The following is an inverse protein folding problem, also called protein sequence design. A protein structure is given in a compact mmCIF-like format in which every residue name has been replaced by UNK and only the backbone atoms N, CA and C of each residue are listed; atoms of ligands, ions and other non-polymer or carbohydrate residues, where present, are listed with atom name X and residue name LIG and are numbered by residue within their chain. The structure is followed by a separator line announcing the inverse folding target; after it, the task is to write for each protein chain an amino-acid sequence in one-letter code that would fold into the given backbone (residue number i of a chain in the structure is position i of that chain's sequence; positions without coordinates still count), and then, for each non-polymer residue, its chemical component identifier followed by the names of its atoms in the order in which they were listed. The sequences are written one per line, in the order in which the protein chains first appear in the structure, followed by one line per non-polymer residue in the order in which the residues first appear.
data_IF_095639475235
#
_entry.id   IF_095639475235
#
_cell.length_a   1.000
_cell.length_b   1.000
_cell.length_c   1.000
_cell.angle_alpha   90.00
_cell.angle_beta   90.00
_cell.angle_gamma   90.00
#
_symmetry.space_group_name_H-M   'P 1'
#
loop_
_entity.id
_entity.type
_entity.pdbx_description
1 polymer ?
#
# COMPACT_ATOMS: atom_id res chain seq x y z
N UNK A 1 -20.05 -21.87 58.86
CA UNK A 1 -21.52 -20.34 58.28
C UNK A 1 -20.26 -19.79 57.47
N UNK A 2 -20.64 -19.25 55.91
CA UNK A 2 -20.12 -18.06 54.76
C UNK A 2 -19.15 -17.59 55.46
N UNK A 3 -18.21 -17.46 54.60
CA UNK A 3 -18.16 -17.21 53.11
C UNK A 3 -16.63 -15.47 52.65
N UNK A 4 -15.88 -15.51 51.82
CA UNK A 4 -15.57 -14.32 50.95
C UNK A 4 -13.99 -13.90 51.69
N UNK A 5 -13.03 -13.82 50.63
CA UNK A 5 -13.16 -13.12 48.85
C UNK A 5 -11.53 -13.60 48.57
N UNK A 6 -12.22 -13.73 47.22
CA UNK A 6 -11.21 -14.12 46.54
C UNK A 6 -10.53 -13.39 45.81
N UNK A 7 -9.42 -12.50 45.90
CA UNK A 7 -8.73 -11.50 45.03
C UNK A 7 -7.70 -11.84 44.13
N UNK A 8 -8.47 -12.94 42.55
CA UNK A 8 -7.68 -13.30 42.17
C UNK A 8 -6.84 -12.17 41.17
N UNK A 9 -5.69 -11.99 41.24
CA UNK A 9 -4.97 -11.17 39.96
C UNK A 9 -4.68 -12.04 38.77
N UNK A 10 -5.46 -11.82 38.30
CA UNK A 10 -4.76 -12.05 36.44
C UNK A 10 -3.94 -11.47 35.99
N UNK A 11 -2.94 -12.57 35.32
CA UNK A 11 -2.18 -12.01 34.48
C UNK A 11 -2.16 -10.88 33.55
N UNK A 12 -1.86 -9.71 33.12
CA UNK A 12 -1.94 -8.32 32.67
C UNK A 12 -1.73 -8.95 30.88
N UNK A 13 -3.01 -8.62 30.52
CA UNK A 13 -2.83 -9.20 28.66
C UNK A 13 -1.94 -7.83 28.32
N UNK A 14 -1.28 -8.44 27.53
CA UNK A 14 -0.31 -7.62 26.30
C UNK A 14 -1.54 -6.76 25.61
N UNK A 15 -1.42 -5.44 25.77
CA UNK A 15 -2.26 -4.57 24.60
C UNK A 15 -2.34 -4.92 23.62
N UNK A 16 -2.88 -5.44 22.67
CA UNK A 16 -2.63 -5.43 21.13
C UNK A 16 -2.66 -3.73 20.46
N UNK A 17 -1.68 -3.23 20.62
CA UNK A 17 -1.67 -2.11 20.74
C UNK A 17 0.00 -1.68 20.25
N UNK A 18 0.73 -2.91 20.56
CA UNK A 18 2.25 -3.04 19.94
C UNK A 18 2.21 -3.61 18.50
N UNK A 19 1.41 -4.31 18.30
CA UNK A 19 1.61 -4.77 16.35
C UNK A 19 1.17 -4.10 15.29
N UNK A 20 1.15 -2.52 15.75
CA UNK A 20 0.87 -1.88 14.47
C UNK A 20 1.56 -0.73 14.53
N UNK A 21 2.67 -1.01 15.71
CA UNK A 21 3.42 0.57 15.21
C UNK A 21 4.77 -0.21 14.53
N UNK A 22 4.77 -1.58 14.43
CA UNK A 22 6.19 -1.70 13.46
C UNK A 22 6.19 -1.82 12.05
N UNK A 23 4.96 -1.58 11.57
CA UNK A 23 4.89 -1.68 10.36
C UNK A 23 4.97 0.42 9.89
N UNK A 24 5.17 0.68 10.96
CA UNK A 24 4.65 2.40 10.49
C UNK A 24 6.47 2.64 10.79
N UNK A 25 7.49 1.49 11.43
CA UNK A 25 8.69 1.79 10.91
C UNK A 25 9.74 1.81 10.12
N UNK A 26 9.27 1.07 8.98
CA UNK A 26 9.90 0.47 7.70
C UNK A 26 10.27 1.81 6.50
N UNK A 27 9.60 3.26 6.22
CA UNK A 27 9.61 4.12 5.39
C UNK A 27 10.65 4.47 5.81
N UNK A 28 11.62 4.67 4.75
CA UNK A 28 12.98 5.20 4.45
C UNK A 28 12.71 6.83 4.17
N UNK A 29 13.37 8.24 4.64
CA UNK A 29 13.31 9.54 3.86
C UNK A 29 13.21 9.00 2.13
N UNK A 30 13.69 8.44 1.43
CA UNK A 30 13.76 8.33 0.14
C UNK A 30 12.24 7.73 -0.12
N UNK A 31 11.43 6.98 0.57
CA UNK A 31 10.72 6.88 0.11
C UNK A 31 9.06 7.83 0.23
N UNK A 32 9.65 8.78 1.15
CA UNK A 32 8.79 9.95 1.15
C UNK A 32 9.71 11.27 -0.20
N UNK A 33 10.00 10.88 -0.68
CA UNK A 33 10.91 11.67 -1.31
C UNK A 33 9.77 12.05 -2.19
N UNK A 34 9.40 11.29 -2.96
CA UNK A 34 8.55 11.64 -4.40
C UNK A 34 7.08 10.63 -3.84
N UNK A 35 5.90 11.17 -4.62
CA UNK A 35 4.74 10.62 -4.83
C UNK A 35 4.85 9.32 -4.99
N UNK A 36 5.26 8.82 -5.95
CA UNK A 36 5.62 7.46 -6.74
C UNK A 36 6.27 6.56 -5.60
N UNK A 37 7.62 6.89 -4.92
CA UNK A 37 8.22 6.96 -3.29
C UNK A 37 6.94 6.15 -2.38
N UNK A 38 6.46 6.99 -1.98
CA UNK A 38 5.46 6.85 -1.02
C UNK A 38 4.29 5.91 -1.26
N UNK A 39 3.91 6.04 -2.54
CA UNK A 39 2.80 5.00 -3.21
C UNK A 39 3.51 3.65 -3.28
N UNK A 40 4.69 3.64 -3.92
CA UNK A 40 5.47 1.87 -3.70
C UNK A 40 5.61 1.59 -2.10
N UNK A 41 5.99 2.15 -1.24
CA UNK A 41 6.19 1.85 0.16
C UNK A 41 4.85 1.65 0.55
N UNK A 42 3.81 2.04 0.35
CA UNK A 42 2.34 1.84 0.34
C UNK A 42 1.75 0.45 -0.06
N UNK A 43 2.59 0.03 -1.27
CA UNK A 43 2.35 -1.46 -1.96
C UNK A 43 2.79 -2.27 -1.18
N UNK A 44 4.25 -2.08 -1.35
CA UNK A 44 4.87 -3.20 -0.09
C UNK A 44 4.30 -3.58 0.85
N UNK A 45 3.80 -2.40 1.96
CA UNK A 45 3.35 -2.93 2.82
C UNK A 45 1.79 -3.97 2.73
N UNK A 46 1.22 -3.62 1.81
CA UNK A 46 -0.29 -4.03 1.50
C UNK A 46 0.01 -5.26 0.66
N UNK A 47 0.66 -5.38 -0.34
CA UNK A 47 0.38 -6.92 -1.64
C UNK A 47 0.68 -7.78 -0.41
N UNK A 48 1.81 -7.84 0.58
CA UNK A 48 1.96 -9.56 1.65
C UNK A 48 1.22 -9.67 2.33
N UNK A 49 -0.66 -8.65 2.16
CA UNK A 49 -1.50 -8.65 2.91
C UNK A 49 -2.76 -9.99 1.94
N UNK A 50 -2.36 -9.68 0.77
CA UNK A 50 -2.97 -10.53 -0.27
C UNK A 50 -3.31 -11.97 -0.09
N UNK A 51 -3.95 -12.70 0.03
CA UNK A 51 -3.78 -14.14 0.17
C UNK A 51 -3.01 -15.02 -1.06
N UNK A 52 -2.70 -14.44 -2.26
CA UNK A 52 -2.75 -15.44 -3.71
C UNK A 52 -2.41 -14.04 -4.55
N UNK A 53 -1.08 -14.99 -5.28
CA UNK A 53 -0.31 -14.04 -6.95
C UNK A 53 -1.57 -13.77 -7.37
N UNK A 54 -2.78 -14.11 -7.72
CA UNK A 54 -4.10 -14.05 -8.57
C UNK A 54 -4.18 -12.50 -7.47
N UNK A 55 -4.60 -12.44 -6.65
CA UNK A 55 -5.40 -11.30 -5.84
C UNK A 55 -4.78 -9.97 -5.55
N UNK A 56 -2.92 -10.54 -5.62
CA UNK A 56 -2.44 -9.29 -6.08
C UNK A 56 -2.21 -8.87 -7.10
N UNK A 57 -2.15 -9.50 -8.17
CA UNK A 57 -2.26 -9.24 -9.91
C UNK A 57 -3.51 -8.44 -10.09
N UNK A 58 -4.43 -9.10 -9.30
CA UNK A 58 -5.81 -8.27 -9.83
C UNK A 58 -5.91 -6.96 -9.54
N UNK A 59 -5.51 -7.00 -7.86
CA UNK A 59 -4.86 -5.36 -7.23
C UNK A 59 -4.53 -4.79 -8.04
N UNK A 60 -3.14 -5.20 -8.52
CA UNK A 60 -2.17 -3.84 -9.32
C UNK A 60 -2.99 -4.03 -10.62
N UNK A 61 -3.09 -4.44 -11.16
CA UNK A 61 -4.05 -4.12 -12.69
C UNK A 61 -5.31 -3.12 -12.57
N UNK A 62 -5.94 -3.07 -11.17
CA UNK A 62 -6.88 -1.84 -11.19
C UNK A 62 -6.34 -0.94 -10.44
N UNK A 63 -5.26 -0.76 -10.29
CA UNK A 63 -4.65 0.30 -9.56
C UNK A 63 -3.64 1.49 -10.78
N UNK A 64 -3.71 0.24 -11.69
CA UNK A 64 -2.76 0.61 -13.15
C UNK A 64 -3.86 1.30 -13.80
N UNK A 65 -5.24 0.86 -13.92
CA UNK A 65 -5.58 1.28 -14.60
C UNK A 65 -6.74 2.47 -14.21
N UNK A 66 -6.61 2.87 -12.56
CA UNK A 66 -7.00 4.11 -12.05
C UNK A 66 -5.73 4.78 -12.51
N UNK A 67 -4.79 4.86 -12.03
CA UNK A 67 -3.39 5.85 -12.75
C UNK A 67 -3.55 6.11 -13.81
N UNK A 68 -3.77 4.94 -15.24
CA UNK A 68 -4.14 5.51 -16.52
C UNK A 68 -5.25 6.30 -16.29
N UNK A 69 -5.88 6.33 -16.33
CA UNK A 69 -6.98 7.14 -15.91
C UNK A 69 -6.94 8.16 -15.98
N UNK A 70 -6.03 8.58 -14.53
CA UNK A 70 -6.45 9.68 -14.25
C UNK A 70 -4.62 10.63 -14.86
N UNK A 71 -3.89 10.05 -15.57
CA UNK A 71 -3.00 10.24 -16.31
C UNK A 71 -3.63 10.79 -17.82
N UNK A 72 -4.76 10.29 -18.05
CA UNK A 72 -5.19 10.94 -19.15
C UNK A 72 -5.66 11.96 -18.70
N UNK A 73 -6.73 12.18 -17.91
CA UNK A 73 -7.39 13.83 -17.17
C UNK A 73 -6.39 14.46 -17.11
N UNK A 74 -5.25 14.37 -16.70
CA UNK A 74 -4.37 15.25 -16.34
C UNK A 74 -4.10 15.75 -17.78
N UNK A 75 -3.32 14.63 -18.18
CA UNK A 75 -3.03 15.55 -19.85
C UNK A 75 -4.09 16.11 -20.31
N UNK A 76 -5.40 15.76 -20.53
CA UNK A 76 -6.35 16.14 -21.67
C UNK A 76 -6.54 17.88 -20.58
N UNK A 77 -6.33 17.72 -19.22
CA UNK A 77 -6.90 19.22 -18.90
C UNK A 77 -5.29 20.51 -18.69
N UNK A 78 -4.38 19.74 -19.01
CA UNK A 78 -2.90 20.34 -19.19
C UNK A 78 -2.55 20.71 -17.85
N UNK A 79 -2.90 19.49 -16.58
CA UNK A 79 -2.87 19.53 -15.14
C UNK A 79 -3.49 20.30 -14.36
N UNK A 80 -4.74 21.09 -14.85
CA UNK A 80 -5.30 21.82 -14.16
C UNK A 80 -6.32 21.22 -13.45
N UNK A 81 -6.76 20.02 -12.75
CA UNK A 81 -7.92 19.88 -12.44
C UNK A 81 -7.16 18.74 -11.09
N UNK A 82 -5.74 18.68 -11.26
CA UNK A 82 -5.00 17.65 -10.60
C UNK A 82 -4.75 17.92 -9.12
N UNK A 83 -5.50 16.67 -8.22
CA UNK A 83 -5.82 16.67 -6.68
C UNK A 83 -4.46 17.72 -6.08
N UNK A 84 -3.66 18.57 -5.45
CA UNK A 84 -2.81 18.95 -4.87
C UNK A 84 -2.96 18.34 -3.38
N UNK A 85 -1.71 17.52 -3.37
CA UNK A 85 -1.09 17.54 -1.76
C UNK A 85 -1.10 17.95 -1.16
N UNK A 86 -1.16 18.15 0.27
CA UNK A 86 -0.21 18.76 1.15
C UNK A 86 1.59 18.39 1.54
N UNK A 87 1.44 17.30 1.45
CA UNK A 87 3.01 16.61 1.69
C UNK A 87 3.88 16.89 0.25
N UNK A 88 3.14 16.48 -1.05
CA UNK A 88 4.02 16.38 -2.29
C UNK A 88 3.60 17.48 -3.30
N UNK A 89 2.49 18.52 -2.49
CA UNK A 89 2.07 19.40 -4.30
C UNK A 89 1.45 18.58 -5.04
N UNK A 90 1.55 19.52 -6.08
CA UNK A 90 0.91 19.15 -7.25
C UNK A 90 1.71 17.72 -8.11
N UNK A 91 1.00 16.97 -8.46
CA UNK A 91 1.37 15.73 -9.39
C UNK A 91 1.75 16.50 -10.90
N UNK A 92 3.18 15.69 -11.06
CA UNK A 92 3.77 16.21 -12.08
C UNK A 92 3.44 14.45 -13.33
N UNK A 93 3.40 15.03 -14.39
CA UNK A 93 3.63 14.03 -15.59
C UNK A 93 4.66 12.40 -15.17
N UNK A 94 5.61 13.09 -14.45
CA UNK A 94 6.64 11.95 -13.74
C UNK A 94 6.13 10.61 -12.99
N UNK A 95 5.41 11.65 -12.11
CA UNK A 95 4.51 10.51 -10.61
C UNK A 95 4.10 9.38 -11.75
N UNK A 96 2.67 10.27 -12.22
CA UNK A 96 2.12 9.07 -12.91
C UNK A 96 2.89 8.08 -14.42
N UNK A 97 3.93 8.32 -14.67
CA UNK A 97 4.32 7.64 -15.44
C UNK A 97 5.53 6.70 -14.61
N UNK A 98 6.36 7.01 -13.91
CA UNK A 98 6.88 6.27 -12.57
C UNK A 98 5.60 5.48 -11.86
N UNK A 99 5.14 5.69 -11.39
CA UNK A 99 3.77 4.67 -11.09
C UNK A 99 3.54 3.52 -11.94
N UNK A 100 2.70 3.97 -12.97
CA UNK A 100 2.18 3.04 -13.79
C UNK A 100 3.54 2.07 -14.05
N UNK A 101 4.73 2.84 -14.49
CA UNK A 101 5.48 1.66 -14.53
C UNK A 101 6.21 0.61 -13.75
N UNK A 102 6.35 1.33 -12.59
CA UNK A 102 6.25 0.35 -11.82
C UNK A 102 5.31 -0.82 -11.46
N UNK A 103 4.03 -0.53 -11.35
CA UNK A 103 2.90 -1.21 -11.81
C UNK A 103 3.32 -2.41 -12.07
N UNK A 104 3.26 -2.24 -13.84
CA UNK A 104 3.58 -3.20 -14.65
C UNK A 104 4.87 -3.70 -14.74
N UNK A 105 5.94 -3.21 -13.98
CA UNK A 105 6.52 -4.03 -13.40
C UNK A 105 6.52 -5.02 -12.93
N UNK A 106 5.61 -4.82 -11.50
CA UNK A 106 5.45 -5.70 -10.67
C UNK A 106 4.18 -7.08 -10.92
N UNK A 107 3.70 -6.45 -11.87
CA UNK A 107 2.37 -7.15 -12.96
C UNK A 107 3.25 -8.63 -12.91
N UNK A 108 4.17 -8.32 -13.91
CA UNK A 108 5.55 -9.02 -14.50
C UNK A 108 5.94 -9.79 -13.53
N UNK A 109 6.46 -9.69 -12.82
CA UNK A 109 7.20 -9.80 -11.64
C UNK A 109 6.36 -11.44 -11.40
N UNK A 110 5.09 -11.11 -11.00
CA UNK A 110 4.10 -12.07 -10.27
C UNK A 110 3.93 -13.35 -11.16
N UNK A 111 3.84 -14.67 -10.79
CA UNK A 111 3.84 -15.60 -11.48
C UNK A 111 2.14 -15.84 -12.23
N UNK A 112 2.83 -15.95 -13.47
CA UNK A 112 1.36 -16.71 -14.07
C UNK A 112 0.32 -17.44 -14.06
N UNK A 113 -0.95 -17.33 -13.69
CA UNK A 113 -1.84 -18.19 -13.22
C UNK A 113 -1.51 -19.77 -13.50
N UNK A 114 -0.84 -19.78 -14.79
CA UNK A 114 -0.71 -21.55 -14.94
C UNK A 114 0.62 -21.78 -14.98
N UNK A 115 1.23 -21.81 -13.75
CA UNK A 115 2.69 -22.41 -13.40
C UNK A 115 2.36 -23.04 -11.78
N UNK A 116 1.65 -23.89 -12.07
CA UNK A 116 1.30 -25.03 -10.86
C UNK A 116 2.82 -26.02 -11.21
N UNK A 117 3.91 -25.48 -10.14
CA UNK A 117 5.38 -26.65 -10.11
C UNK A 117 4.93 -27.89 -10.80
N UNK A 118 4.94 -28.06 -11.77
CA UNK A 118 5.26 -29.57 -12.58
C UNK A 118 6.66 -30.13 -12.32
#
# INVERSE_FOLDING_TARGET
MVTSDAASRGPAQPRASEATMDASSALSKADFASRAGFFRARLDRYLPTLQSDHARRVFLIRQREVFRQQYGEFVAKRGATAKRDPIFGWPTAADFVETIADLDRRISDLPGDGKAAA
#
